data_IF_688033276395
#
_entry.id   IF_688033276395
#
_cell.length_a   1.000
_cell.length_b   1.000
_cell.length_c   1.000
_cell.angle_alpha   90.00
_cell.angle_beta   90.00
_cell.angle_gamma   90.00
#
_symmetry.space_group_name_H-M   'P 1'
#
loop_
_entity.id
_entity.type
_entity.pdbx_description
1 polymer ?
#
# COMPACT_ATOMS: atom_id res chain seq x y z
N UNK A 1 -23.06 20.71 5.36
CA UNK A 1 -22.69 19.95 4.61
C UNK A 1 -24.65 19.97 3.74
N UNK A 2 -25.21 19.27 4.50
CA UNK A 2 -26.60 18.89 3.78
C UNK A 2 -27.31 20.00 3.51
N UNK A 3 -27.16 20.84 4.53
CA UNK A 3 -28.03 22.56 4.25
C UNK A 3 -27.05 22.74 3.44
N UNK A 4 -26.05 23.44 3.13
CA UNK A 4 -25.60 24.10 2.13
C UNK A 4 -26.29 22.81 0.22
N UNK A 5 -26.33 21.72 0.61
CA UNK A 5 -27.13 20.65 -0.69
C UNK A 5 -28.18 21.54 -1.00
N UNK A 6 -29.03 21.14 -0.26
CA UNK A 6 -30.42 21.68 -0.09
C UNK A 6 -30.63 23.24 -0.48
N UNK A 7 -30.12 24.30 -0.13
CA UNK A 7 -30.28 25.51 -0.70
C UNK A 7 -29.23 25.77 -2.16
N UNK A 8 -28.61 24.89 -2.37
CA UNK A 8 -28.04 24.93 -4.11
C UNK A 8 -27.45 23.98 -4.32
N UNK A 9 -27.92 23.11 -5.00
CA UNK A 9 -27.77 21.69 -5.19
C UNK A 9 -27.06 21.43 -5.98
N UNK A 10 -26.99 22.33 -7.08
CA UNK A 10 -26.26 22.40 -8.49
C UNK A 10 -24.87 23.05 -8.05
N UNK A 11 -24.78 23.44 -7.53
CA UNK A 11 -23.28 24.20 -6.63
C UNK A 11 -22.35 23.57 -6.22
N UNK A 12 -21.19 23.65 -6.78
CA UNK A 12 -20.03 22.97 -6.67
C UNK A 12 -20.22 21.36 -6.36
N UNK A 13 -19.25 20.77 -7.07
CA UNK A 13 -19.14 18.81 -6.70
C UNK A 13 -18.69 18.57 -5.22
N UNK A 14 -17.62 19.21 -4.99
CA UNK A 14 -16.94 18.99 -3.99
C UNK A 14 -17.55 18.74 -3.00
N UNK A 15 -18.69 18.70 -2.29
CA UNK A 15 -19.91 18.32 -1.41
C UNK A 15 -20.60 17.32 -1.71
N UNK A 16 -20.20 16.88 -2.84
CA UNK A 16 -20.64 15.49 -2.94
C UNK A 16 -19.88 14.49 -3.08
N UNK A 17 -18.89 14.90 -3.53
CA UNK A 17 -17.76 13.82 -3.05
C UNK A 17 -17.54 13.67 -1.50
N UNK A 18 -17.34 14.32 -0.56
CA UNK A 18 -17.51 14.43 0.71
C UNK A 18 -18.29 13.86 1.34
N UNK A 19 -20.16 14.13 0.56
CA UNK A 19 -20.72 13.52 0.98
C UNK A 19 -20.98 11.85 0.76
N UNK A 20 -20.42 11.54 -0.27
CA UNK A 20 -19.76 10.25 -0.41
C UNK A 20 -19.28 9.07 0.18
N UNK A 21 -18.04 9.96 0.26
CA UNK A 21 -17.03 9.24 1.59
C UNK A 21 -17.36 9.35 2.84
N UNK A 22 -18.91 10.06 3.51
CA UNK A 22 -19.33 10.05 4.43
C UNK A 22 -20.83 8.94 4.61
N UNK A 23 -21.21 8.66 3.31
CA UNK A 23 -22.48 7.93 3.19
C UNK A 23 -21.93 6.26 2.95
N UNK A 24 -22.59 5.34 2.86
CA UNK A 24 -22.63 4.16 2.63
C UNK A 24 -23.39 3.04 1.89
N UNK A 25 -22.79 2.25 0.89
CA UNK A 25 -23.54 1.53 0.02
C UNK A 25 -24.07 1.97 -1.24
N UNK A 26 -25.53 2.54 -1.47
CA UNK A 26 -25.81 2.82 -2.83
C UNK A 26 -26.53 4.01 -2.54
N UNK A 27 -26.14 4.83 -1.18
CA UNK A 27 -26.45 6.37 -0.91
C UNK A 27 -24.98 7.28 -0.88
N UNK A 28 -23.72 6.43 -0.39
CA UNK A 28 -22.41 6.80 -0.84
C UNK A 28 -22.24 6.71 -2.72
N UNK A 29 -22.52 5.79 -3.46
CA UNK A 29 -23.48 5.89 -5.08
C UNK A 29 -23.73 6.74 -5.52
N UNK A 30 -24.98 7.05 -5.09
CA UNK A 30 -25.92 8.21 -5.63
C UNK A 30 -25.48 9.56 -5.25
N UNK A 31 -24.54 10.14 -3.81
CA UNK A 31 -23.86 11.04 -3.94
C UNK A 31 -22.50 11.31 -5.09
N UNK A 32 -21.59 10.10 -5.06
CA UNK A 32 -20.39 10.17 -5.85
C UNK A 32 -21.08 10.46 -7.20
N UNK A 33 -21.76 10.07 -7.49
CA UNK A 33 -23.03 10.01 -8.98
C UNK A 33 -23.10 11.72 -9.34
N UNK A 34 -23.91 12.26 -8.29
CA UNK A 34 -24.26 13.49 -8.49
C UNK A 34 -23.04 14.13 -8.54
N UNK A 35 -21.63 14.49 -8.15
CA UNK A 35 -20.85 15.16 -8.17
C UNK A 35 -20.12 14.21 -9.15
N UNK A 36 -20.23 13.52 -9.94
CA UNK A 36 -19.48 13.43 -11.33
C UNK A 36 -20.03 13.86 -12.24
N UNK A 37 -21.24 13.77 -12.42
CA UNK A 37 -22.39 14.66 -13.23
C UNK A 37 -22.27 16.52 -13.31
N UNK A 38 -21.45 17.09 -11.93
CA UNK A 38 -21.47 18.35 -12.05
C UNK A 38 -20.02 18.58 -12.49
N UNK A 39 -18.94 17.45 -12.15
CA UNK A 39 -17.75 17.45 -13.01
C UNK A 39 -17.94 17.49 -14.23
N UNK A 40 -18.29 16.55 -14.93
CA UNK A 40 -18.69 16.42 -16.19
C UNK A 40 -19.21 17.51 -16.76
N UNK A 41 -20.07 17.76 -16.52
CA UNK A 41 -20.81 19.31 -16.54
C UNK A 41 -19.53 20.53 -16.60
N UNK A 42 -18.61 20.45 -15.68
CA UNK A 42 -17.99 21.75 -15.62
C UNK A 42 -17.33 21.10 -16.78
N UNK A 43 -16.59 20.11 -17.01
CA UNK A 43 -15.46 20.11 -17.92
C UNK A 43 -15.52 19.99 -19.48
N UNK A 44 -17.15 20.00 -20.08
CA UNK A 44 -17.84 20.05 -20.97
C UNK A 44 -17.62 21.99 -21.19
N UNK A 45 -17.66 22.67 -20.16
CA UNK A 45 -17.20 24.32 -20.66
C UNK A 45 -15.56 24.35 -20.61
N UNK A 46 -14.41 23.70 -20.43
CA UNK A 46 -13.59 24.21 -20.65
C UNK A 46 -12.83 23.48 -21.95
N UNK A 47 -11.99 24.73 -22.03
CA UNK A 47 -11.32 23.52 -23.30
C UNK A 47 -10.68 22.01 -23.16
N UNK A 48 -10.84 21.73 -24.09
CA UNK A 48 -10.35 19.73 -23.66
C UNK A 48 -8.73 19.50 -22.90
N UNK A 49 -8.03 20.58 -23.99
CA UNK A 49 -6.56 20.19 -23.14
C UNK A 49 -6.42 21.12 -22.11
N UNK A 50 -7.61 21.54 -21.67
CA UNK A 50 -6.60 22.81 -20.23
C UNK A 50 -6.34 21.77 -18.81
N UNK A 51 -5.62 22.78 -18.10
CA UNK A 51 -4.77 21.70 -17.27
C UNK A 51 -6.25 21.36 -16.19
N UNK A 52 -7.05 22.81 -16.14
CA UNK A 52 -8.23 22.37 -15.26
C UNK A 52 -9.63 21.16 -15.89
N UNK A 53 -9.13 20.77 -17.28
CA UNK A 53 -9.67 19.96 -17.69
C UNK A 53 -9.37 18.08 -17.52
N UNK A 54 -7.94 18.46 -17.49
CA UNK A 54 -7.46 17.21 -16.74
C UNK A 54 -7.42 17.09 -15.45
N UNK A 55 -7.30 18.14 -14.53
CA UNK A 55 -7.41 17.74 -13.08
C UNK A 55 -8.96 17.34 -12.95
N UNK A 56 -10.50 17.75 -13.15
CA UNK A 56 -10.94 17.35 -13.82
C UNK A 56 -11.71 16.15 -13.86
N UNK A 57 -10.95 15.55 -15.28
CA UNK A 57 -10.94 14.33 -15.81
C UNK A 57 -10.35 12.89 -14.59
N UNK A 58 -9.34 13.58 -14.19
CA UNK A 58 -8.69 12.73 -12.87
C UNK A 58 -9.42 12.40 -11.64
N UNK A 59 -10.22 13.62 -11.03
CA UNK A 59 -11.17 13.33 -10.37
C UNK A 59 -12.40 13.31 -10.33
N UNK A 60 -12.70 12.54 -11.97
CA UNK A 60 -13.92 11.78 -12.11
C UNK A 60 -13.46 10.48 -12.01
N UNK A 61 -12.44 10.01 -12.56
CA UNK A 61 -11.58 8.89 -12.66
C UNK A 61 -11.90 8.34 -11.19
N UNK A 62 -11.49 9.13 -10.27
CA UNK A 62 -11.01 8.65 -8.96
C UNK A 62 -12.43 8.43 -8.18
N UNK A 63 -13.42 9.45 -8.36
CA UNK A 63 -15.17 9.47 -7.78
C UNK A 63 -15.34 7.90 -8.55
N UNK A 64 -15.29 7.13 -9.85
CA UNK A 64 -15.48 6.47 -10.37
C UNK A 64 -14.91 4.98 -9.87
N UNK A 65 -13.62 5.35 -9.53
CA UNK A 65 -12.98 4.26 -8.42
C UNK A 65 -13.47 4.07 -7.20
N UNK A 66 -13.67 5.30 -6.71
CA UNK A 66 -14.86 4.52 -5.14
C UNK A 66 -15.47 4.01 -5.25
N UNK A 67 -16.96 4.43 -6.65
CA UNK A 67 -18.23 4.04 -6.88
C UNK A 67 -18.00 2.23 -7.11
N UNK A 68 -16.93 2.02 -8.16
CA UNK A 68 -16.32 0.66 -8.02
C UNK A 68 -16.07 -0.07 -6.78
N UNK A 69 -15.44 -0.05 -6.11
CA UNK A 69 -14.74 -0.09 -5.23
C UNK A 69 -15.86 -0.87 -3.91
N UNK A 70 -17.19 0.34 -4.01
CA UNK A 70 -18.53 0.58 -3.17
C UNK A 70 -19.19 -1.05 -3.49
N UNK A 71 -18.99 -1.46 -5.14
CA UNK A 71 -19.39 -2.10 -5.34
C UNK A 71 -18.96 -3.88 -5.35
N UNK A 72 -17.19 -3.71 -5.29
CA UNK A 72 -16.47 -4.35 -5.10
C UNK A 72 -16.77 -4.87 -3.58
N UNK A 73 -16.97 -4.52 -2.44
CA UNK A 73 -17.35 -4.72 -0.67
C UNK A 73 -18.59 -4.58 -0.74
N UNK A 74 -19.42 -3.43 -0.29
CA UNK A 74 -20.52 -2.99 0.49
C UNK A 74 -21.51 -3.49 -0.40
N UNK A 75 -21.63 -3.36 -2.16
CA UNK A 75 -22.78 -3.66 -2.63
C UNK A 75 -22.43 -5.01 -3.55
N UNK A 76 -21.61 -6.04 -3.34
CA UNK A 76 -20.72 -7.05 -3.99
C UNK A 76 -22.13 -8.16 -4.18
N UNK A 77 -22.89 -8.29 -3.21
CA UNK A 77 -24.07 -9.28 -3.79
C UNK A 77 -25.27 -8.77 -4.29
N UNK A 78 -25.30 -7.32 -4.75
CA UNK A 78 -26.28 -6.98 -5.65
C UNK A 78 -26.44 -7.61 -7.09
N UNK A 79 -27.75 -7.65 -7.64
CA UNK A 79 -27.47 -8.05 -8.76
C UNK A 79 -26.97 -6.71 -10.14
N UNK A 80 -25.71 -7.48 -10.94
CA UNK A 80 -25.13 -6.45 -11.99
C UNK A 80 -24.16 -5.85 -11.10
N UNK A 81 -23.68 -5.97 -9.96
CA UNK A 81 -22.58 -5.03 -9.48
C UNK A 81 -21.36 -5.13 -9.73
N UNK A 82 -21.22 -6.70 -10.92
CA UNK A 82 -20.01 -6.75 -11.82
C UNK A 82 -20.55 -5.92 -12.74
N UNK A 83 -21.00 -6.11 -13.60
CA UNK A 83 -21.47 -5.08 -14.54
C UNK A 83 -21.33 -3.59 -14.23
N UNK A 84 -21.46 -3.08 -12.61
CA UNK A 84 -21.34 -1.73 -12.63
C UNK A 84 -19.82 -1.73 -12.67
N UNK A 85 -18.97 -2.11 -12.14
CA UNK A 85 -17.87 -2.35 -11.68
C UNK A 85 -17.05 -2.06 -12.94
N UNK A 86 -17.44 -3.02 -14.48
CA UNK A 86 -17.02 -2.77 -15.79
C UNK A 86 -17.33 -1.21 -16.69
N UNK A 87 -18.65 -1.28 -16.14
CA UNK A 87 -19.57 0.35 -16.29
C UNK A 87 -18.25 1.53 -16.13
N UNK A 88 -18.05 1.49 -14.90
CA UNK A 88 -17.75 2.83 -13.80
C UNK A 88 -16.41 2.79 -14.46
N UNK A 89 -14.95 1.87 -14.26
CA UNK A 89 -13.74 1.45 -14.86
C UNK A 89 -13.82 2.03 -16.34
N UNK A 90 -14.38 1.78 -17.77
CA UNK A 90 -14.89 2.16 -19.06
C UNK A 90 -14.95 3.22 -18.79
N UNK A 91 -15.96 3.91 -18.01
CA UNK A 91 -15.80 5.54 -18.11
C UNK A 91 -14.87 6.40 -17.90
N UNK A 92 -14.10 5.84 -16.43
CA UNK A 92 -12.92 6.15 -15.58
C UNK A 92 -11.95 6.72 -16.82
N UNK A 93 -11.34 5.42 -17.31
CA UNK A 93 -10.46 5.28 -18.34
C UNK A 93 -10.84 5.62 -20.08
N UNK A 94 -11.86 5.95 -19.92
CA UNK A 94 -12.43 6.98 -21.42
C UNK A 94 -12.06 8.51 -20.86
N UNK A 95 -12.19 8.69 -19.61
CA UNK A 95 -12.33 10.48 -19.30
C UNK A 95 -10.81 10.67 -18.90
N UNK A 96 -9.62 9.42 -18.19
CA UNK A 96 -8.60 9.51 -18.25
C UNK A 96 -7.78 8.19 -18.29
N UNK A 97 -7.53 8.27 -19.68
CA UNK A 97 -6.71 7.14 -20.27
C UNK A 97 -5.59 6.27 -18.73
N UNK A 98 -4.59 7.90 -18.32
CA UNK A 98 -3.08 7.54 -17.77
C UNK A 98 -3.43 7.24 -16.32
N UNK A 99 -5.14 7.53 -15.91
CA UNK A 99 -5.54 6.99 -14.13
C UNK A 99 -5.04 5.86 -13.74
N UNK A 100 -3.38 6.37 -13.31
CA UNK A 100 -3.44 4.90 -12.11
C UNK A 100 -4.05 4.12 -11.65
N UNK A 101 -4.99 5.02 -10.78
CA UNK A 101 -5.88 4.25 -9.84
C UNK A 101 -6.90 3.27 -10.44
N UNK A 102 -7.05 3.81 -11.81
CA UNK A 102 -8.52 2.72 -12.54
C UNK A 102 -7.77 1.47 -12.56
N UNK A 103 -6.02 2.08 -12.92
CA UNK A 103 -5.60 0.17 -13.56
C UNK A 103 -5.37 -0.44 -12.55
N UNK A 104 -5.12 0.01 -11.27
CA UNK A 104 -5.53 -0.81 -10.27
C UNK A 104 -6.45 -1.55 -9.68
N UNK A 105 -7.51 -0.76 -9.53
CA UNK A 105 -8.90 -1.16 -9.36
C UNK A 105 -9.52 -1.87 -10.80
N UNK A 106 -8.88 -1.95 -11.50
CA UNK A 106 -9.54 -3.03 -12.64
C UNK A 106 -8.58 -4.05 -12.73
N UNK A 107 -7.26 -4.24 -12.20
CA UNK A 107 -6.69 -5.24 -11.74
C UNK A 107 -7.38 -6.33 -10.82
N UNK A 108 -7.78 -5.56 -9.85
CA UNK A 108 -8.65 -6.03 -8.83
C UNK A 108 -9.94 -6.43 -9.03
N UNK A 109 -10.75 -6.21 -10.13
CA UNK A 109 -12.17 -6.58 -10.38
C UNK A 109 -12.12 -7.40 -11.10
N UNK A 110 -10.85 -7.41 -12.34
CA UNK A 110 -10.69 -8.70 -12.88
C UNK A 110 -9.94 -10.01 -11.84
N UNK A 111 -9.25 -10.01 -11.08
CA UNK A 111 -8.86 -10.82 -10.22
C UNK A 111 -10.27 -11.67 -9.52
N UNK A 112 -11.48 -11.01 -9.24
CA UNK A 112 -12.24 -10.69 -8.57
C UNK A 112 -13.19 -11.81 -9.74
N UNK A 113 -12.63 -11.62 -10.84
CA UNK A 113 -13.42 -12.34 -12.11
C UNK A 113 -12.56 -13.71 -12.66
N UNK A 114 -11.51 -14.21 -11.90
CA UNK A 114 -10.25 -15.30 -12.42
C UNK A 114 -9.84 -15.04 -13.46
N UNK A 115 -9.68 -14.00 -13.92
CA UNK A 115 -9.09 -13.10 -15.16
C UNK A 115 -7.51 -12.62 -15.05
N UNK A 116 -6.69 -13.86 -14.62
CA UNK A 116 -5.41 -12.94 -13.91
C UNK A 116 -4.38 -12.25 -14.99
N UNK A 117 -4.62 -13.39 -16.22
CA UNK A 117 -4.07 -12.01 -17.12
C UNK A 117 -4.21 -10.92 -17.68
N UNK A 118 -5.25 -10.39 -17.52
CA UNK A 118 -5.84 -9.22 -17.79
C UNK A 118 -5.67 -8.23 -16.43
N UNK A 119 -5.54 -8.85 -15.24
CA UNK A 119 -5.02 -8.38 -14.02
C UNK A 119 -3.67 -8.13 -14.14
N UNK A 120 -3.14 -8.83 -14.31
CA UNK A 120 -1.37 -8.45 -14.63
C UNK A 120 -1.23 -7.61 -15.83
N UNK A 121 -1.92 -7.49 -16.90
CA UNK A 121 -1.65 -6.24 -18.28
C UNK A 121 -2.09 -5.20 -17.46
N UNK A 122 -3.20 -5.00 -16.73
CA UNK A 122 -3.35 -3.56 -15.81
C UNK A 122 -2.56 -3.09 -14.86
N UNK A 123 -2.10 -4.45 -13.77
CA UNK A 123 -1.00 -3.62 -13.08
C UNK A 123 0.28 -3.33 -13.63
N UNK A 124 1.17 -4.07 -14.86
CA UNK A 124 1.64 -3.27 -15.86
C UNK A 124 1.73 -2.12 -16.33
N UNK A 125 0.68 -2.16 -16.56
CA UNK A 125 -0.18 -0.31 -17.38
C UNK A 125 -0.18 0.28 -16.00
N UNK A 126 -0.48 0.54 -15.25
CA UNK A 126 -0.45 1.10 -13.74
C UNK A 126 0.84 1.43 -13.16
N UNK A 127 1.91 0.65 -13.25
CA UNK A 127 3.19 0.96 -12.90
C UNK A 127 4.04 1.38 -13.60
N UNK A 128 3.96 1.16 -15.29
CA UNK A 128 4.93 2.37 -16.38
C UNK A 128 4.34 3.90 -16.33
N UNK A 129 3.56 4.00 -15.91
CA UNK A 129 2.59 5.79 -15.82
C UNK A 129 3.88 6.30 -14.76
N UNK A 130 4.39 5.66 -13.65
CA UNK A 130 4.89 6.26 -12.43
C UNK A 130 6.12 5.67 -12.31
N UNK A 131 6.35 4.27 -12.10
CA UNK A 131 7.66 3.33 -11.54
C UNK A 131 8.89 4.23 -11.66
N UNK A 132 8.73 5.05 -12.97
CA UNK A 132 10.46 5.93 -13.30
C UNK A 132 10.67 7.47 -13.20
N UNK A 133 9.50 8.12 -12.37
CA UNK A 133 9.58 9.18 -12.04
C UNK A 133 10.54 9.75 -10.43
N UNK A 134 10.83 10.85 -10.73
CA UNK A 134 11.38 11.38 -9.46
C UNK A 134 10.68 11.29 -8.32
N UNK A 135 11.14 11.07 -7.24
CA UNK A 135 10.38 11.42 -5.87
C UNK A 135 9.80 12.95 -5.79
N UNK A 136 8.98 12.93 -5.55
CA UNK A 136 8.01 14.37 -5.39
C UNK A 136 6.95 14.19 -6.57
N UNK A 137 7.22 13.85 -8.20
CA UNK A 137 6.30 13.82 -8.98
C UNK A 137 5.20 13.68 -8.44
N UNK A 138 3.84 14.71 -9.13
CA UNK A 138 2.32 14.33 -8.30
C UNK A 138 2.14 13.23 -9.24
N UNK A 139 2.46 12.71 -10.03
CA UNK A 139 2.25 11.34 -11.05
C UNK A 139 2.26 9.99 -9.82
N UNK A 140 3.23 10.27 -8.97
CA UNK A 140 3.29 8.66 -8.04
C UNK A 140 2.37 9.05 -7.02
N UNK A 141 1.23 7.36 -7.17
CA UNK A 141 0.10 7.51 -6.37
C UNK A 141 0.82 7.50 -4.82
N UNK A 142 0.01 7.79 -3.82
CA UNK A 142 -0.26 8.05 -2.55
C UNK A 142 0.63 6.49 -2.33
N UNK A 143 1.27 7.04 -0.85
CA UNK A 143 1.91 5.83 -0.03
C UNK A 143 1.11 4.50 0.40
N UNK A 144 -0.85 4.31 0.22
CA UNK A 144 -1.70 3.78 1.27
C UNK A 144 -1.61 2.80 -0.42
N UNK A 145 -1.73 3.37 -1.42
CA UNK A 145 -2.08 3.36 -2.56
C UNK A 145 -0.76 2.63 -3.76
N UNK A 146 0.38 3.03 -3.06
CA UNK A 146 1.02 1.89 -3.29
C UNK A 146 1.31 1.05 -2.57
N UNK A 147 0.86 0.86 -1.09
CA UNK A 147 0.72 -0.18 -0.28
C UNK A 147 -0.17 -1.38 -0.76
N UNK A 148 -1.84 -0.62 -1.35
CA UNK A 148 -2.73 -1.71 -1.89
C UNK A 148 -2.26 -2.46 -3.08
N UNK A 149 -1.03 -1.85 -4.29
CA UNK A 149 -0.82 -2.34 -5.70
C UNK A 149 0.48 -3.92 -5.14
N UNK A 150 1.02 -3.33 -4.00
CA UNK A 150 1.90 -4.70 -3.63
C UNK A 150 1.01 -6.11 -3.41
N UNK A 151 0.27 -5.70 -2.48
CA UNK A 151 -1.24 -6.47 -2.70
C UNK A 151 -1.48 -7.11 -3.66
N UNK A 152 -1.68 -6.41 -4.54
CA UNK A 152 -2.42 -7.04 -5.55
C UNK A 152 -1.04 -7.57 -6.55
N UNK A 153 -0.08 -7.23 -6.79
CA UNK A 153 1.12 -7.69 -7.65
C UNK A 153 1.75 -8.93 -7.11
N UNK A 154 1.33 -9.27 -5.30
CA UNK A 154 1.71 -10.48 -4.79
C UNK A 154 0.59 -11.52 -5.26
N UNK A 155 -0.73 -11.00 -5.38
CA UNK A 155 -1.61 -12.41 -5.47
C UNK A 155 -1.72 -12.50 -7.05
N UNK A 156 -0.71 -12.44 -8.29
CA UNK A 156 -0.44 -12.55 -9.24
C UNK A 156 0.49 -12.90 -9.28
N UNK A 157 1.51 -12.71 -8.62
CA UNK A 157 3.28 -13.54 -8.45
C UNK A 157 4.06 -12.69 -8.76
N UNK A 158 3.99 -11.73 -9.29
CA UNK A 158 4.64 -10.44 -9.64
C UNK A 158 5.81 -9.87 -8.38
N UNK A 159 6.74 -10.73 -8.09
CA UNK A 159 7.43 -10.27 -7.20
C UNK A 159 8.48 -9.39 -7.28
N UNK A 160 9.25 -9.26 -8.28
CA UNK A 160 10.18 -8.43 -8.64
C UNK A 160 9.63 -6.48 -8.46
N UNK A 161 8.44 -6.66 -9.36
CA UNK A 161 7.52 -5.30 -9.31
C UNK A 161 7.05 -4.73 -7.72
N UNK A 162 6.59 -6.14 -6.79
CA UNK A 162 6.28 -5.67 -5.54
C UNK A 162 7.40 -5.19 -4.76
N UNK A 163 8.75 -6.22 -4.98
CA UNK A 163 10.15 -5.32 -4.40
C UNK A 163 10.39 -4.14 -4.43
N UNK A 164 10.55 -3.89 -5.92
CA UNK A 164 10.41 -2.36 -6.44
C UNK A 164 9.80 -1.47 -6.04
N UNK A 165 8.02 -1.41 -5.60
CA UNK A 165 7.31 -0.55 -5.01
C UNK A 165 7.86 -0.56 -3.54
N UNK A 166 7.82 -1.89 -2.86
CA UNK A 166 8.41 -1.83 -1.09
C UNK A 166 9.51 -1.21 -1.43
N UNK A 167 10.56 -0.63 -2.17
CA UNK A 167 11.94 0.15 -1.51
C UNK A 167 11.73 1.47 -1.84
N UNK A 168 10.94 1.92 -2.72
CA UNK A 168 10.16 3.32 -2.37
C UNK A 168 9.53 3.43 -1.74
N UNK A 169 8.79 2.41 -0.95
CA UNK A 169 8.03 2.62 0.58
C UNK A 169 9.25 2.77 1.79
N UNK A 170 10.05 1.98 1.51
CA UNK A 170 10.62 2.25 2.82
C UNK A 170 11.62 3.56 2.89
N UNK A 171 12.04 3.73 1.40
CA UNK A 171 12.78 5.38 1.50
C UNK A 171 12.06 6.23 2.21
N UNK A 172 10.81 6.24 1.58
CA UNK A 172 9.82 7.38 2.16
C UNK A 172 9.66 7.12 3.59
N UNK A 173 8.51 6.02 4.00
CA UNK A 173 8.78 5.70 5.71
C UNK A 173 8.98 4.31 5.61
N UNK A 174 9.82 3.88 6.70
CA UNK A 174 9.73 2.55 7.06
C UNK A 174 9.08 2.65 8.61
N UNK A 175 8.43 3.42 9.22
CA UNK A 175 7.44 3.23 10.35
C UNK A 175 6.18 2.69 10.39
N UNK A 176 6.16 1.91 8.75
CA UNK A 176 4.69 1.07 8.91
C UNK A 176 4.73 0.03 9.04
N UNK A 177 4.06 -1.00 9.61
CA UNK A 177 3.79 -2.48 9.57
C UNK A 177 3.26 -3.10 8.35
N UNK A 178 2.13 -2.57 7.94
CA UNK A 178 2.18 -3.08 6.54
C UNK A 178 3.38 -3.41 5.72
N UNK A 179 4.05 -2.23 5.11
CA UNK A 179 5.68 -2.41 4.77
C UNK A 179 6.25 -3.47 5.18
N UNK A 180 6.53 -4.17 6.29
CA UNK A 180 7.50 -4.79 6.58
C UNK A 180 6.74 -6.06 6.98
N UNK A 181 5.41 -6.32 7.03
CA UNK A 181 5.12 -7.75 6.58
C UNK A 181 4.99 -8.22 5.00
N UNK A 182 4.64 -7.01 4.24
CA UNK A 182 4.56 -7.50 2.77
C UNK A 182 5.89 -7.70 2.11
N UNK A 183 6.95 -7.11 2.78
CA UNK A 183 8.63 -7.54 2.34
C UNK A 183 9.02 -8.78 3.14
N UNK A 184 8.29 -9.35 3.95
CA UNK A 184 8.17 -10.43 4.49
C UNK A 184 7.56 -11.61 3.77
N UNK A 185 6.55 -10.94 4.06
CA UNK A 185 5.44 -12.19 3.59
C UNK A 185 5.87 -12.40 1.25
N UNK A 186 6.50 -11.33 0.98
CA UNK A 186 7.27 -11.15 0.03
C UNK A 186 8.53 -12.46 -0.34
N UNK A 187 8.85 -12.63 0.18
CA UNK A 187 10.62 -13.69 0.41
C UNK A 187 9.56 -14.78 1.18
N UNK A 188 8.70 -14.91 1.94
CA UNK A 188 7.94 -16.18 2.56
C UNK A 188 7.57 -17.14 1.46
N UNK A 189 6.48 -16.09 0.59
CA UNK A 189 6.02 -16.78 -0.69
C UNK A 189 7.39 -17.39 -1.77
N UNK A 190 8.36 -16.72 -1.91
CA UNK A 190 9.08 -17.12 -2.79
C UNK A 190 10.19 -18.30 -2.42
N UNK A 191 10.27 -18.13 -0.92
CA UNK A 191 11.19 -19.69 -0.21
C UNK A 191 10.13 -20.76 -0.41
N UNK A 192 8.54 -20.41 -0.60
CA UNK A 192 7.70 -21.61 -0.56
C UNK A 192 7.36 -22.42 -2.03
N UNK A 193 8.08 -21.87 -2.84
CA UNK A 193 8.17 -22.10 -4.25
C UNK A 193 8.86 -23.54 -4.12
N UNK A 194 8.19 -24.40 -4.77
CA UNK A 194 8.97 -25.65 -4.91
C UNK A 194 9.85 -26.22 -5.83
N UNK A 195 10.15 -25.22 -6.58
CA UNK A 195 11.14 -25.05 -7.74
C UNK A 195 12.46 -24.49 -6.74
N UNK A 196 12.52 -24.07 -5.67
CA UNK A 196 13.67 -23.67 -5.06
C UNK A 196 14.32 -24.64 -4.14
N UNK A 197 15.99 -24.56 -4.30
CA UNK A 197 16.35 -25.55 -3.44
C UNK A 197 16.46 -25.47 -2.01
N UNK A 198 16.61 -25.87 -1.04
CA UNK A 198 16.80 -26.21 0.33
C UNK A 198 17.39 -25.07 0.82
N UNK A 199 18.80 -24.66 0.68
CA UNK A 199 19.64 -23.62 0.62
C UNK A 199 18.81 -22.28 0.54
N UNK A 200 18.30 -21.90 -1.01
CA UNK A 200 17.49 -21.08 -0.93
C UNK A 200 16.36 -20.62 -0.17
N UNK A 201 15.39 -21.88 -0.16
CA UNK A 201 14.48 -21.70 0.94
C UNK A 201 14.43 -21.21 2.20
N UNK A 202 16.46 -21.48 3.07
CA UNK A 202 16.30 -20.99 3.78
C UNK A 202 16.91 -20.09 4.29
N UNK A 203 18.00 -19.18 3.45
CA UNK A 203 18.08 -17.56 2.68
C UNK A 203 16.30 -16.84 2.59
N UNK A 204 15.67 -17.17 1.85
CA UNK A 204 14.75 -16.25 2.09
C UNK A 204 13.98 -16.21 2.96
N UNK A 205 13.49 -17.42 3.81
CA UNK A 205 12.72 -17.70 5.01
C UNK A 205 13.60 -16.66 5.74
N UNK A 206 14.92 -16.20 6.32
CA UNK A 206 15.87 -15.75 6.66
C UNK A 206 15.27 -14.44 6.79
N UNK A 207 15.19 -13.28 5.66
CA UNK A 207 15.09 -12.24 5.18
C UNK A 207 13.55 -12.10 5.78
N UNK A 208 12.85 -13.31 5.03
CA UNK A 208 11.03 -12.82 6.08
C UNK A 208 11.00 -12.87 7.16
N UNK A 209 12.08 -13.60 8.22
CA UNK A 209 11.59 -13.78 9.45
C UNK A 209 12.15 -12.25 9.86
N UNK A 210 13.33 -11.73 9.82
CA UNK A 210 13.91 -10.62 9.26
C UNK A 210 12.86 -9.20 9.43
N UNK A 211 12.41 -9.29 8.09
CA UNK A 211 11.31 -8.29 7.26
C UNK A 211 9.78 -8.79 8.96
N UNK A 212 9.49 -9.72 9.54
CA UNK A 212 8.30 -9.79 10.30
C UNK A 212 8.57 -9.73 11.73
N UNK A 213 9.94 -9.77 12.28
CA UNK A 213 10.27 -9.23 13.33
C UNK A 213 10.40 -7.90 13.11
N UNK A 214 10.58 -6.82 12.40
CA UNK A 214 10.84 -5.52 12.31
C UNK A 214 9.36 -4.91 12.46
N UNK A 215 8.20 -5.86 11.15
CA UNK A 215 6.58 -5.45 11.63
C UNK A 215 6.27 -5.25 13.37
N UNK A 216 6.84 -6.61 13.56
CA UNK A 216 6.04 -6.48 15.20
C UNK A 216 6.88 -5.44 16.05
N UNK A 217 8.47 -5.42 15.87
CA UNK A 217 9.27 -3.91 16.64
C UNK A 217 8.23 -2.86 16.24
N UNK A 218 7.79 -2.33 14.77
CA UNK A 218 7.30 -1.17 14.28
C UNK A 218 5.74 -0.85 15.10
N UNK A 219 5.20 -2.43 15.27
CA UNK A 219 3.82 -1.89 15.89
C UNK A 219 4.24 -1.93 17.25
N UNK A 220 4.91 -2.77 18.16
CA UNK A 220 5.22 -2.32 19.65
C UNK A 220 5.48 -1.08 19.92
N UNK A 221 7.09 0.26 18.92
CA UNK A 221 7.04 1.35 19.02
C UNK A 221 5.94 2.03 19.15
N UNK A 222 4.72 1.68 18.34
CA UNK A 222 3.60 2.45 17.88
C UNK A 222 3.14 2.45 18.89
N UNK A 223 2.32 1.56 19.27
CA UNK A 223 2.20 1.06 20.53
C UNK A 223 2.01 2.28 22.15
N UNK A 224 3.37 2.26 22.35
CA UNK A 224 4.28 2.75 23.06
C UNK A 224 3.66 4.22 23.30
N UNK A 225 3.75 4.79 21.80
CA UNK A 225 3.28 6.55 21.49
C UNK A 225 1.91 6.77 21.53
N UNK A 226 0.87 5.55 21.46
CA UNK A 226 -0.19 6.07 20.60
C UNK A 226 -1.40 5.50 21.53
N UNK A 227 -0.98 4.75 22.70
CA UNK A 227 -2.17 3.88 23.88
C UNK A 227 -2.93 3.71 23.26
N UNK A 228 -3.40 3.28 22.04
CA UNK A 228 -4.85 2.80 21.27
C UNK A 228 -4.44 1.29 19.86
N UNK A 229 -5.20 0.19 20.89
CA UNK A 229 -5.75 -0.99 20.33
C UNK A 229 -5.13 -1.32 18.95
N UNK A 230 -3.73 -1.34 18.43
CA UNK A 230 -3.90 -2.03 17.20
C UNK A 230 -3.08 -3.57 17.48
N UNK A 231 -3.88 -4.23 18.10
CA UNK A 231 -3.43 -6.06 17.45
C UNK A 231 -3.89 -5.89 16.51
N UNK A 232 -2.87 -5.43 14.65
CA UNK A 232 -3.48 -5.71 14.10
C UNK A 232 -3.51 -7.17 13.34
N UNK A 233 -4.10 -7.63 12.80
CA UNK A 233 -4.07 -9.24 12.39
C UNK A 233 -2.86 -9.58 11.50
N UNK A 234 -2.50 -8.24 11.20
CA UNK A 234 -0.93 -9.06 10.47
C UNK A 234 0.09 -9.47 11.22
N UNK A 235 0.32 -8.58 12.73
CA UNK A 235 1.31 -8.72 13.63
C UNK A 235 1.42 -10.18 14.14
N UNK A 236 -0.45 -10.38 14.51
CA UNK A 236 0.06 -12.06 14.92
C UNK A 236 0.21 -12.96 13.84
N UNK A 237 -0.51 -13.14 12.64
CA UNK A 237 0.48 -13.70 11.45
C UNK A 237 1.82 -13.58 11.03
N UNK A 238 2.12 -12.38 11.25
CA UNK A 238 4.11 -12.32 11.54
C UNK A 238 4.50 -12.97 12.61
N UNK A 239 3.87 -12.95 13.66
CA UNK A 239 4.41 -14.15 15.15
C UNK A 239 4.18 -15.70 14.34
N UNK A 240 3.20 -16.20 13.79
CA UNK A 240 2.82 -17.25 13.79
C UNK A 240 4.05 -18.11 12.21
N UNK A 241 4.32 -16.84 11.54
CA UNK A 241 5.58 -17.07 10.10
C UNK A 241 7.01 -17.12 11.28
N UNK A 242 6.96 -16.07 11.83
CA UNK A 242 7.90 -16.39 12.60
C UNK A 242 8.57 -17.46 13.37
N UNK A 243 7.59 -18.46 13.97
CA UNK A 243 7.60 -19.58 14.46
C UNK A 243 7.81 -20.76 13.45
N UNK A 244 6.94 -20.46 12.64
CA UNK A 244 6.76 -21.36 11.35
C UNK A 244 8.07 -22.14 10.67
N UNK A 245 8.83 -20.16 10.68
CA UNK A 245 10.05 -20.09 9.96
C UNK A 245 11.37 -20.88 10.96
N UNK A 246 11.23 -20.29 12.33
CA UNK A 246 12.27 -21.01 13.42
C UNK A 246 12.29 -22.49 13.64
N UNK A 247 11.31 -23.17 13.12
CA UNK A 247 11.13 -24.52 12.83
C UNK A 247 12.02 -25.02 11.40
N UNK A 248 12.31 -24.49 10.78
CA UNK A 248 12.85 -24.84 9.68
C UNK A 248 14.29 -24.46 9.27
N UNK A 249 14.28 -22.97 9.41
CA UNK A 249 15.63 -22.00 9.95
C UNK A 249 15.33 -21.67 11.71
N UNK A 250 16.63 -22.35 12.19
CA UNK A 250 16.88 -21.72 13.89
C UNK A 250 17.76 -20.46 13.79
N UNK A 251 17.20 -19.46 14.67
CA UNK A 251 17.52 -18.47 14.90
C UNK A 251 19.18 -18.83 14.90
N UNK A 252 20.39 -18.22 13.85
CA UNK A 252 21.58 -17.56 13.82
C UNK A 252 21.74 -17.35 15.32
N UNK A 253 22.27 -18.09 16.42
CA UNK A 253 22.86 -17.58 17.81
C UNK A 253 24.20 -16.74 17.25
N UNK A 254 24.33 -15.65 17.41
CA UNK A 254 24.87 -15.01 17.14
C UNK A 254 25.87 -15.36 17.93
N UNK A 255 27.36 -15.92 17.97
CA UNK A 255 28.12 -16.38 18.93
C UNK A 255 28.49 -15.03 19.25
N UNK A 256 28.67 -14.77 21.02
CA UNK A 256 29.05 -13.63 21.10
C UNK A 256 30.07 -13.21 20.29
N UNK A 257 30.49 -12.37 20.08
CA UNK A 257 32.17 -11.86 19.68
C UNK A 257 32.68 -12.00 20.71
N UNK A 258 33.50 -12.90 20.96
CA UNK A 258 34.50 -12.90 21.66
C UNK A 258 35.46 -11.04 22.06
N UNK A 259 35.02 -10.51 22.63
CA UNK A 259 35.70 -9.46 22.51
C UNK A 259 36.90 -9.73 22.85
N UNK A 260 37.97 -9.50 22.27
CA UNK A 260 39.79 -9.87 22.36
C UNK A 260 39.89 -8.50 23.24
N UNK A 261 39.49 -8.96 24.45
CA UNK A 261 40.06 -8.02 25.77
C UNK A 261 41.82 -7.41 25.27
N UNK A 262 41.56 -6.39 24.62
CA UNK A 262 43.13 -5.78 24.38
C UNK A 262 44.56 -5.81 25.93
N UNK A 263 44.98 -6.56 26.00
CA UNK A 263 45.52 -6.70 27.09
C UNK A 263 46.73 -5.74 27.24
N UNK A 264 46.60 -4.14 26.52
CA UNK A 264 47.29 -3.84 26.84
C UNK A 264 47.06 -2.13 27.35
N UNK A 265 46.33 -2.23 28.25
CA UNK A 265 45.78 -1.69 29.48
C UNK A 265 47.40 -1.18 30.14
N UNK A 266 48.07 -0.47 30.18
CA UNK A 266 49.09 -0.39 31.25
C UNK A 266 48.70 0.44 31.80
N UNK A 267 48.31 0.09 32.99
CA UNK A 267 48.14 1.55 34.25
C UNK A 267 49.09 2.14 34.74
N UNK A 268 49.39 3.05 33.78
CA UNK A 268 50.57 4.36 34.71
C UNK A 268 50.19 4.64 35.74
N UNK A 269 50.67 3.94 37.02
CA UNK A 269 51.13 4.28 38.35
C UNK A 269 51.42 5.62 38.69
N UNK A 270 50.80 7.16 38.42
CA UNK A 270 51.04 8.01 39.24
C UNK A 270 51.40 8.11 40.77
N UNK A 271 52.50 7.82 41.39
CA UNK A 271 52.89 7.60 42.57
C UNK A 271 53.68 9.04 42.71
N UNK A 272 53.48 9.60 43.86
CA UNK A 272 54.66 10.85 44.76
C UNK A 272 54.60 12.02 44.37
N UNK A 273 54.03 13.12 44.87
CA UNK A 273 54.53 14.12 45.73
C UNK A 273 53.85 14.81 46.45
N UNK A 274 53.38 14.26 48.02
CA UNK A 274 53.12 15.68 48.56
C UNK A 274 53.35 15.41 49.86
N UNK A 275 54.51 15.35 50.79
CA UNK A 275 54.92 16.13 52.39
C UNK A 275 55.47 17.08 52.09
N UNK A 276 55.26 17.86 52.93
CA UNK A 276 55.63 17.75 54.30
C UNK A 276 54.38 18.93 55.38
N UNK A 277 54.26 19.45 55.93
CA UNK A 277 54.00 20.73 57.25
C UNK A 277 52.94 21.48 56.88
#
# INVERSE_FOLDING_TARGET
MLESIKLEPNASYSKYMYLGQLSVEKEAITAFQKGVDLMVAERNNLAVDSDEAKILASKISSALCSMTEIYLTDCCSEPGAEQKCEEYLNQALQVDSEHVESYQLLASVRLSQERNEEAVSALNKSMELWIHKEAGDATIPIYDTRLALVKLLLEVGLFEHAFTVLESLQKENDEVVDLWYLYGWSYYCLGDDEERTQEEKKALWAEARDCFETAVKVCHIAWLFFFFLIMSSMVDHSKELIFAINQFVPESVEEPEEEELDENFEIESEDEDAMEE
#
